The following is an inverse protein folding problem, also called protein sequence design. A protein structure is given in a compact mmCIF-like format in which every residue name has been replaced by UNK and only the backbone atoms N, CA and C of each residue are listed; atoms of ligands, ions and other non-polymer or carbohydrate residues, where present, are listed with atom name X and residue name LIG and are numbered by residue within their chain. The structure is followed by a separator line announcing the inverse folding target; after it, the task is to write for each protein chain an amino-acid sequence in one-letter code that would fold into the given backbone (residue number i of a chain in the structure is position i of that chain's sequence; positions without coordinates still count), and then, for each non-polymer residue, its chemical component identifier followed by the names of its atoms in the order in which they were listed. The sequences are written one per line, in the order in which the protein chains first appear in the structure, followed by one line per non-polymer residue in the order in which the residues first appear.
data_IF_291562022294
#
_entry.id   IF_291562022294
#
_cell.length_a   1.000
_cell.length_b   1.000
_cell.length_c   1.000
_cell.angle_alpha   90.00
_cell.angle_beta   90.00
_cell.angle_gamma   90.00
#
_symmetry.space_group_name_H-M   'P 1'
#
loop_
_entity.id
_entity.type
_entity.pdbx_description
1 polymer ?
#
# COMPACT_ATOMS: atom_id res chain seq x y z
N UNK A 1 14.92 -41.41 -58.18
CA UNK A 1 14.03 -41.11 -57.33
C UNK A 1 14.82 -41.02 -55.96
N UNK A 2 15.23 -39.48 -55.76
CA UNK A 2 15.37 -39.01 -53.95
C UNK A 2 15.15 -37.89 -54.03
N UNK A 3 14.16 -37.53 -53.69
CA UNK A 3 14.15 -36.15 -53.35
C UNK A 3 14.44 -35.89 -52.03
N UNK A 4 15.47 -34.39 -52.35
CA UNK A 4 15.56 -34.05 -51.39
C UNK A 4 14.66 -32.92 -50.85
N UNK A 5 14.16 -33.50 -49.68
CA UNK A 5 13.00 -32.88 -48.56
C UNK A 5 13.97 -31.86 -47.60
N UNK A 6 13.96 -30.44 -48.27
CA UNK A 6 14.51 -29.51 -47.06
C UNK A 6 13.25 -28.64 -45.80
N UNK A 7 13.37 -29.12 -44.81
CA UNK A 7 12.38 -28.96 -43.63
C UNK A 7 12.72 -27.56 -42.99
N UNK A 8 12.06 -26.49 -43.72
CA UNK A 8 12.03 -25.29 -43.10
C UNK A 8 11.31 -25.26 -41.70
N UNK A 9 12.08 -24.76 -40.25
CA UNK A 9 11.67 -24.22 -39.39
C UNK A 9 11.53 -22.39 -39.31
N UNK A 10 9.67 -22.33 -39.69
CA UNK A 10 9.62 -21.06 -39.02
C UNK A 10 9.61 -20.77 -37.41
N UNK A 11 11.12 -19.90 -37.00
CA UNK A 11 10.97 -19.67 -35.02
C UNK A 11 10.02 -17.81 -35.75
N UNK A 12 9.37 -18.25 -35.07
CA UNK A 12 8.46 -16.65 -34.57
C UNK A 12 8.67 -15.84 -33.61
N UNK A 13 9.54 -15.39 -33.53
CA UNK A 13 9.88 -14.26 -32.73
C UNK A 13 9.06 -13.61 -32.15
N UNK A 14 8.57 -13.79 -31.01
CA UNK A 14 7.62 -13.27 -30.24
C UNK A 14 8.12 -11.88 -29.52
N UNK A 15 7.98 -10.57 -30.19
CA UNK A 15 8.63 -9.49 -29.16
C UNK A 15 7.72 -8.78 -28.62
N UNK A 16 8.44 -8.99 -27.20
CA UNK A 16 7.47 -8.63 -26.04
C UNK A 16 7.83 -7.23 -26.49
N UNK A 17 6.57 -6.33 -26.63
CA UNK A 17 6.91 -4.79 -26.47
C UNK A 17 6.80 -4.15 -24.76
N UNK A 18 8.10 -3.99 -24.24
CA UNK A 18 7.24 -3.85 -22.81
C UNK A 18 6.59 -2.33 -23.30
N UNK A 19 5.26 -2.63 -22.69
CA UNK A 19 4.09 -1.25 -22.19
C UNK A 19 4.88 -0.38 -21.58
N UNK A 20 5.79 0.23 -21.92
CA UNK A 20 6.16 1.58 -20.70
C UNK A 20 4.49 2.32 -20.50
N UNK A 21 4.43 1.59 -19.42
CA UNK A 21 3.23 2.79 -19.01
C UNK A 21 3.73 3.88 -18.72
N UNK A 22 4.55 4.98 -18.93
CA UNK A 22 4.76 6.47 -19.51
C UNK A 22 3.45 7.05 -18.17
N UNK A 23 2.91 6.60 -17.58
CA UNK A 23 2.53 7.41 -16.12
C UNK A 23 3.47 7.82 -15.34
N UNK A 24 3.78 9.57 -15.99
CA UNK A 24 4.87 10.11 -14.96
C UNK A 24 4.57 10.19 -13.43
N UNK A 25 5.54 8.77 -13.15
CA UNK A 25 5.50 9.24 -11.81
C UNK A 25 6.26 9.84 -11.16
N UNK A 26 5.57 10.88 -10.68
CA UNK A 26 5.64 11.61 -9.84
C UNK A 26 6.19 11.61 -8.72
N UNK A 27 8.15 11.32 -8.90
CA UNK A 27 8.51 11.11 -7.77
C UNK A 27 8.49 11.85 -6.55
N UNK A 28 7.50 12.95 -6.87
CA UNK A 28 7.55 13.96 -5.28
C UNK A 28 6.47 13.27 -4.49
N UNK A 29 6.72 12.88 -3.10
CA UNK A 29 6.71 12.45 -2.06
C UNK A 29 5.00 13.40 -1.97
N UNK A 30 3.26 12.68 -1.77
CA UNK A 30 2.26 13.52 -2.30
C UNK A 30 2.29 14.38 -0.59
N UNK A 31 1.69 15.92 -0.78
CA UNK A 31 1.26 15.96 0.41
C UNK A 31 1.26 15.48 1.47
N UNK A 32 1.62 15.84 3.11
CA UNK A 32 1.83 14.77 3.85
C UNK A 32 0.20 15.22 4.47
N UNK A 33 -0.27 13.68 4.89
CA UNK A 33 -1.60 13.57 5.39
C UNK A 33 -1.79 12.88 6.77
N UNK A 34 -3.11 12.25 7.49
CA UNK A 34 -3.25 12.28 8.37
C UNK A 34 -4.13 10.66 7.77
N UNK A 35 -3.99 9.63 8.17
CA UNK A 35 -5.21 8.66 7.99
C UNK A 35 -6.15 8.75 8.74
N UNK A 36 -6.82 8.67 8.72
CA UNK A 36 -8.69 8.53 9.48
C UNK A 36 -9.54 7.14 9.09
N UNK A 37 -10.45 6.90 10.30
CA UNK A 37 -10.95 6.21 10.11
C UNK A 37 -12.39 6.41 9.22
N UNK A 38 -12.84 5.75 8.76
CA UNK A 38 -14.63 6.33 8.13
C UNK A 38 -15.59 5.39 7.70
N UNK A 39 -16.64 5.57 7.95
CA UNK A 39 -17.91 4.51 7.31
C UNK A 39 -18.18 3.19 7.55
N UNK A 40 -17.58 2.99 9.24
CA UNK A 40 -17.88 2.24 10.37
C UNK A 40 -19.48 2.31 10.81
N UNK A 41 -20.20 0.89 10.94
CA UNK A 41 -21.63 0.65 11.20
C UNK A 41 -21.76 1.50 12.44
N UNK A 42 -20.90 1.29 13.19
CA UNK A 42 -20.60 2.21 14.94
C UNK A 42 -19.73 3.44 14.62
N UNK A 43 -20.86 4.68 14.96
CA UNK A 43 -20.11 5.90 14.65
C UNK A 43 -18.68 6.15 15.86
N UNK A 44 -18.43 5.75 16.80
CA UNK A 44 -17.45 5.62 17.99
C UNK A 44 -16.60 5.01 17.27
N UNK A 45 -16.35 4.21 16.19
CA UNK A 45 -15.18 3.75 15.53
C UNK A 45 -14.84 5.12 14.01
N UNK A 46 -15.53 6.01 13.99
CA UNK A 46 -14.96 6.97 12.83
C UNK A 46 -14.27 7.90 13.72
N UNK A 47 -13.54 8.76 12.81
CA UNK A 47 -12.66 9.95 13.41
C UNK A 47 -11.44 9.88 13.96
N UNK A 48 -11.13 8.67 14.34
CA UNK A 48 -10.48 7.99 14.78
C UNK A 48 -8.46 8.01 13.56
N UNK A 49 -7.63 8.34 14.37
CA UNK A 49 -6.62 8.25 13.36
C UNK A 49 -5.03 7.55 13.39
N UNK A 50 -4.75 7.14 12.47
CA UNK A 50 -3.73 6.19 12.58
C UNK A 50 -2.34 6.67 13.51
N UNK A 51 -1.35 5.98 14.14
CA UNK A 51 -0.26 6.07 14.46
C UNK A 51 0.19 5.26 14.88
N UNK A 52 2.06 4.78 14.97
CA UNK A 52 2.68 3.88 14.91
C UNK A 52 3.37 3.96 16.62
N UNK A 53 2.60 2.16 17.10
CA UNK A 53 3.08 2.61 18.51
C UNK A 53 4.14 1.24 18.04
N UNK A 54 5.28 2.00 18.98
CA UNK A 54 6.39 0.96 18.90
C UNK A 54 6.68 -0.14 19.83
N UNK A 55 6.61 -1.46 19.00
CA UNK A 55 6.53 -2.80 19.63
C UNK A 55 7.79 -3.22 19.37
N UNK A 56 8.76 -2.78 19.18
CA UNK A 56 10.26 -3.10 19.17
C UNK A 56 11.47 -2.69 17.89
N UNK A 57 12.67 -2.68 18.13
CA UNK A 57 13.40 -2.49 17.16
C UNK A 57 12.84 -2.52 15.88
N UNK A 58 12.84 -1.39 14.73
CA UNK A 58 12.57 -1.70 13.55
C UNK A 58 10.89 -2.00 13.39
N UNK A 59 9.95 -1.92 14.43
CA UNK A 59 8.74 -2.72 14.70
C UNK A 59 8.46 -1.47 15.30
N UNK A 60 6.39 -1.32 14.53
CA UNK A 60 5.44 -0.59 15.15
C UNK A 60 4.22 -1.46 14.92
N UNK A 61 3.05 -1.78 15.50
CA UNK A 61 1.61 -1.28 15.03
C UNK A 61 1.00 -0.32 14.68
N UNK A 62 0.28 -0.25 13.98
CA UNK A 62 -0.58 0.54 13.50
C UNK A 62 -1.95 1.04 14.75
N UNK A 63 -1.89 1.98 15.25
CA UNK A 63 -3.28 1.79 16.11
C UNK A 63 -3.77 3.05 16.07
N UNK A 64 -5.03 3.04 16.34
CA UNK A 64 -6.23 4.36 16.42
C UNK A 64 -5.87 5.39 17.43
N UNK A 65 -6.27 6.55 17.73
CA UNK A 65 -6.21 7.55 18.53
C UNK A 65 -7.45 8.61 17.95
N UNK A 66 -8.11 8.72 18.76
CA UNK A 66 -8.94 10.40 18.87
C UNK A 66 -8.30 11.28 18.96
N UNK A 67 -7.29 11.60 19.08
CA UNK A 67 -5.99 13.04 19.14
C UNK A 67 -4.95 12.95 18.03
N UNK A 68 -5.74 13.94 16.60
CA UNK A 68 -4.87 14.43 15.36
C UNK A 68 -3.27 14.51 16.05
N UNK A 69 -2.83 15.16 17.25
CA UNK A 69 -1.83 15.75 17.33
C UNK A 69 -0.86 14.08 17.69
N UNK A 70 -1.61 13.34 18.08
CA UNK A 70 -0.81 11.79 18.71
C UNK A 70 -0.61 11.16 17.31
N UNK A 71 -1.57 11.69 16.19
CA UNK A 71 -1.55 10.90 14.37
C UNK A 71 -0.35 10.94 14.04
N UNK A 72 0.56 9.80 13.44
CA UNK A 72 1.36 9.54 12.68
C UNK A 72 1.19 10.44 11.43
N UNK A 73 2.00 11.39 10.81
CA UNK A 73 1.88 12.02 9.18
C UNK A 73 2.60 11.03 8.56
N UNK A 74 1.53 10.61 7.68
CA UNK A 74 1.65 9.86 6.37
C UNK A 74 2.23 10.80 4.80
N UNK A 75 3.07 9.85 3.97
CA UNK A 75 2.88 10.14 2.14
C UNK A 75 2.95 9.52 1.60
N UNK A 76 2.22 9.63 0.29
CA UNK A 76 2.74 8.64 -0.74
C UNK A 76 4.19 8.57 -1.59
N UNK A 77 4.95 7.80 -1.66
CA UNK A 77 6.16 7.68 -2.47
C UNK A 77 6.03 6.72 -3.41
N UNK A 78 5.65 7.30 -4.55
CA UNK A 78 5.31 6.45 -5.75
C UNK A 78 3.76 5.70 -5.62
N UNK A 79 4.17 4.02 -5.16
CA UNK A 79 3.35 3.18 -4.85
C UNK A 79 2.96 2.78 -3.18
N UNK A 80 4.15 3.53 -2.55
CA UNK A 80 4.14 2.75 -1.09
C UNK A 80 3.67 4.71 -0.14
N UNK A 81 3.29 3.91 0.92
CA UNK A 81 2.44 4.73 1.87
C UNK A 81 3.90 4.75 3.15
N UNK A 82 4.03 6.07 3.44
CA UNK A 82 5.24 6.20 4.37
C UNK A 82 4.65 6.90 5.74
N UNK A 83 5.33 6.72 6.90
CA UNK A 83 5.10 7.78 7.71
C UNK A 83 6.44 8.13 8.12
N UNK A 84 6.29 9.87 8.61
CA UNK A 84 7.19 10.54 9.17
C UNK A 84 7.34 10.09 10.73
N UNK A 85 7.81 9.48 11.37
CA UNK A 85 8.13 9.38 12.53
C UNK A 85 9.56 9.75 12.97
N UNK A 86 10.20 11.18 12.07
CA UNK A 86 11.77 11.51 12.44
C UNK A 86 12.64 10.69 12.79
N UNK A 87 12.80 9.73 12.11
CA UNK A 87 14.20 9.40 12.03
C UNK A 87 15.07 9.01 10.42
N UNK A 88 15.87 8.72 10.47
CA UNK A 88 16.78 8.49 9.20
C UNK A 88 16.15 7.51 8.27
N UNK A 89 14.97 6.75 8.52
CA UNK A 89 14.66 5.32 8.11
C UNK A 89 13.71 5.70 7.62
N UNK A 90 13.33 5.17 6.42
CA UNK A 90 11.77 4.55 5.79
C UNK A 90 10.96 3.91 6.74
N UNK A 91 9.68 4.40 7.41
CA UNK A 91 8.65 3.66 7.69
C UNK A 91 7.49 3.19 6.97
N UNK A 92 7.38 1.76 6.73
CA UNK A 92 6.79 1.73 5.63
C UNK A 92 5.09 0.92 6.23
N UNK A 93 3.81 1.42 5.57
CA UNK A 93 2.54 0.41 6.17
C UNK A 93 2.36 -0.61 5.38
N UNK A 94 2.19 -1.58 6.16
CA UNK A 94 2.12 -2.65 6.05
C UNK A 94 0.66 -3.47 6.22
N UNK A 95 -0.60 -3.26 5.47
CA UNK A 95 -1.66 -3.87 5.54
C UNK A 95 -0.85 -5.49 4.97
N UNK A 96 -1.39 -6.43 6.29
CA UNK A 96 -0.92 -7.73 6.32
C UNK A 96 -2.67 -8.19 5.52
N UNK A 97 -2.03 -9.33 4.52
CA UNK A 97 -3.32 -9.71 3.40
C UNK A 97 -3.87 -10.77 4.34
N UNK A 98 -5.40 -10.35 4.27
CA UNK A 98 -6.12 -11.56 4.98
C UNK A 98 -5.71 -13.08 4.58
N UNK A 99 -5.82 -13.79 5.22
CA UNK A 99 -5.46 -14.87 5.71
C UNK A 99 -6.99 -14.91 5.88
N UNK A 100 -7.39 -16.76 5.61
CA UNK A 100 -8.82 -17.28 5.51
C UNK A 100 -9.57 -17.51 7.20
N UNK A 101 -8.42 -16.91 8.16
CA UNK A 101 -8.37 -16.90 9.63
C UNK A 101 -8.58 -15.55 9.91
N UNK A 102 -8.47 -14.66 9.64
CA UNK A 102 -7.75 -13.31 10.42
C UNK A 102 -8.35 -11.85 9.62
N UNK A 103 -9.64 -11.53 9.54
CA UNK A 103 -10.30 -10.03 9.93
C UNK A 103 -9.48 -9.49 10.88
N UNK A 104 -8.48 -9.65 11.63
CA UNK A 104 -8.01 -9.34 12.70
C UNK A 104 -6.71 -9.18 12.59
N UNK A 105 -5.67 -9.73 11.60
CA UNK A 105 -4.44 -9.47 11.84
C UNK A 105 -4.11 -7.62 11.92
N UNK A 106 -2.76 -7.81 12.84
CA UNK A 106 -2.13 -6.55 12.93
C UNK A 106 -2.15 -5.96 11.41
N UNK A 107 -2.00 -4.19 11.47
CA UNK A 107 -1.52 -4.13 10.52
C UNK A 107 0.04 -2.98 11.27
N UNK A 108 1.01 -2.69 10.18
CA UNK A 108 2.39 -2.66 11.20
C UNK A 108 2.59 -1.05 10.43
N UNK A 109 3.67 -0.51 11.01
CA UNK A 109 3.98 0.66 10.17
C UNK A 109 5.12 0.17 10.49
N UNK A 110 6.52 -0.43 9.83
CA UNK A 110 7.74 -1.17 10.24
C UNK A 110 8.59 -0.37 9.50
N UNK A 111 10.27 -0.68 9.28
CA UNK A 111 11.24 -0.24 8.94
C UNK A 111 11.54 -0.53 7.75
N UNK A 112 11.39 0.25 6.73
CA UNK A 112 11.40 -0.05 4.70
C UNK A 112 10.46 0.67 4.24
N UNK A 113 10.20 0.28 2.95
CA UNK A 113 9.27 0.92 2.14
C UNK A 113 7.67 0.26 2.45
N UNK A 114 7.54 -0.74 2.92
CA UNK A 114 5.97 -1.37 3.35
C UNK A 114 5.63 -1.86 1.79
N UNK A 115 4.35 -2.06 1.87
CA UNK A 115 3.78 -2.64 0.98
C UNK A 115 3.45 -1.62 -0.45
N UNK A 116 3.70 -2.26 -1.74
CA UNK A 116 3.29 -0.98 -2.50
C UNK A 116 1.82 -1.17 -3.28
N UNK A 117 1.27 -0.95 -4.29
CA UNK A 117 -0.01 -0.72 -4.72
C UNK A 117 -0.89 0.33 -3.95
N UNK A 118 -0.12 1.59 -3.93
CA UNK A 118 -1.01 2.62 -3.02
C UNK A 118 -1.11 3.40 -4.06
N UNK A 119 -2.37 3.81 -3.96
CA UNK A 119 -2.46 5.39 -4.67
C UNK A 119 -3.57 6.17 -4.00
N UNK A 120 -4.22 7.53 -4.20
CA UNK A 120 -5.01 8.37 -3.49
C UNK A 120 -5.90 8.64 -4.80
N UNK A 121 -6.82 8.45 -4.27
CA UNK A 121 -8.19 9.06 -5.37
C UNK A 121 -8.82 10.29 -4.57
N UNK A 122 -10.38 10.59 -5.02
CA UNK A 122 -11.27 11.51 -4.42
C UNK A 122 -11.57 11.12 -3.35
N UNK A 123 -11.73 10.01 -2.70
CA UNK A 123 -12.17 8.73 -1.56
C UNK A 123 -11.47 9.20 -0.64
N UNK A 124 -10.15 8.79 -0.80
CA UNK A 124 -8.95 9.04 -0.12
C UNK A 124 -7.72 8.06 -0.57
N UNK A 125 -7.12 7.13 0.59
CA UNK A 125 -6.00 6.43 -0.02
C UNK A 125 -6.67 4.99 -0.01
N UNK A 126 -5.97 4.60 -1.30
CA UNK A 126 -6.52 2.95 -1.58
C UNK A 126 -5.08 2.25 -2.01
N UNK A 127 -5.81 1.19 -1.59
CA UNK A 127 -4.91 0.09 -1.76
C UNK A 127 -5.82 -1.42 -2.84
N UNK A 128 -5.09 -1.89 -3.45
CA UNK A 128 -5.25 -2.93 -4.14
C UNK A 128 -6.46 -4.12 -3.37
N UNK A 129 -7.84 -4.45 -3.90
CA UNK A 129 -8.73 -5.40 -3.23
C UNK A 129 -8.20 -6.93 -3.32
N UNK A 130 -7.67 -7.06 -4.28
CA UNK A 130 -7.05 -8.38 -5.11
C UNK A 130 -5.81 -8.66 -4.01
N UNK A 131 -4.96 -7.96 -3.69
CA UNK A 131 -4.26 -8.31 -2.24
C UNK A 131 -4.87 -8.33 -0.98
N UNK A 132 -6.24 -8.24 -0.54
CA UNK A 132 -6.93 -8.41 0.39
C UNK A 132 -6.89 -7.54 1.22
N UNK A 133 -7.43 -6.37 1.51
CA UNK A 133 -7.83 -4.99 2.81
C UNK A 133 -8.71 -5.81 3.55
N UNK A 134 -8.25 -7.03 4.84
CA UNK A 134 -9.02 -7.27 5.49
C UNK A 134 -8.01 -7.46 7.31
N UNK A 135 -8.76 -6.65 8.15
CA UNK A 135 -8.44 -6.17 9.32
C UNK A 135 -9.48 -4.61 9.67
N UNK A 136 -8.99 -4.53 10.91
CA UNK A 136 -9.84 -3.25 11.17
C UNK A 136 -9.63 -1.84 10.59
N UNK A 137 -8.58 -1.43 10.00
CA UNK A 137 -8.58 -0.38 9.14
C UNK A 137 -9.77 -1.00 7.66
N UNK A 138 -10.33 -0.47 7.68
CA UNK A 138 -11.53 -0.65 6.26
C UNK A 138 -10.89 0.18 5.33
N UNK A 139 -11.59 -0.43 4.13
CA UNK A 139 -11.29 0.30 2.55
C UNK A 139 -10.65 1.31 2.06
N UNK A 140 -10.88 2.66 2.87
CA UNK A 140 -10.92 3.75 2.71
C UNK A 140 -10.16 4.65 3.67
N UNK A 141 -9.21 5.37 3.79
CA UNK A 141 -9.43 6.32 4.74
C UNK A 141 -8.98 7.79 3.70
N UNK A 142 -10.05 8.68 4.11
CA UNK A 142 -10.01 10.31 3.76
C UNK A 142 -9.12 10.80 4.11
N UNK A 143 -7.92 11.15 3.68
CA UNK A 143 -6.86 11.97 3.51
C UNK A 143 -7.61 13.38 4.04
N UNK A 144 -7.34 13.73 5.26
CA UNK A 144 -7.55 15.47 5.71
C UNK A 144 -6.53 15.70 7.08
#
# INVERSE_FOLDING_TARGET
MRLLSTLTLLVSAVAANPMFHTARQDTSATKPFHLKTADASNEKHNDLYVYAYHTGAGFNDAVLTPDKDTASTAFLNGTYTQFDLKTPFPWGFKPIAVTNYAQWESVEINVGYGAEGFFIDSTGLQWSEQQGFGGWLGKQFPCR
#
